data_IF_573595934420
#
_entry.id   IF_573595934420
#
_cell.length_a   1.000
_cell.length_b   1.000
_cell.length_c   1.000
_cell.angle_alpha   90.00
_cell.angle_beta   90.00
_cell.angle_gamma   90.00
#
_symmetry.space_group_name_H-M   'P 1'
#
loop_
_entity.id
_entity.type
_entity.pdbx_description
1 polymer ?
#
# COMPACT_ATOMS: atom_id res chain seq x y z
N UNK A 1 -7.08 18.91 8.96
CA UNK A 1 -5.97 18.16 9.07
C UNK A 1 -4.94 18.09 10.17
N UNK A 2 -4.64 17.55 10.84
CA UNK A 2 -3.77 17.07 12.45
C UNK A 2 -2.63 17.50 12.14
N UNK A 3 -1.89 18.43 12.73
CA UNK A 3 -0.38 19.03 12.56
C UNK A 3 0.28 17.56 12.84
N UNK A 4 -0.41 16.77 13.26
CA UNK A 4 0.57 15.03 13.61
C UNK A 4 0.49 14.48 12.80
N UNK A 5 -0.05 14.09 11.31
CA UNK A 5 0.09 13.59 10.44
C UNK A 5 0.85 14.17 9.19
N UNK A 6 2.46 13.54 9.43
CA UNK A 6 3.31 14.43 8.45
C UNK A 6 3.81 13.41 7.29
N UNK A 7 4.13 12.10 8.06
CA UNK A 7 5.03 11.69 6.82
C UNK A 7 4.18 10.29 6.12
N UNK A 8 5.01 10.51 4.71
CA UNK A 8 4.37 9.34 3.83
C UNK A 8 5.25 7.51 4.96
N UNK A 9 5.20 6.67 4.68
CA UNK A 9 5.26 5.76 5.06
C UNK A 9 5.35 4.51 4.00
N UNK A 10 6.55 4.41 3.62
CA UNK A 10 6.67 3.17 2.62
C UNK A 10 7.02 2.09 3.04
N UNK A 11 6.36 0.77 2.98
CA UNK A 11 6.77 -0.69 3.44
C UNK A 11 7.21 -1.12 2.53
N UNK A 12 9.14 -1.58 2.10
CA UNK A 12 9.96 -2.15 1.91
C UNK A 12 10.03 -3.31 2.03
N UNK A 13 10.09 -4.43 1.34
CA UNK A 13 10.77 -6.17 0.97
C UNK A 13 11.88 -5.76 0.30
N UNK A 14 12.27 -7.07 0.09
CA UNK A 14 13.65 -7.39 -1.28
C UNK A 14 12.99 -7.74 -2.57
N UNK A 15 11.49 -7.43 -2.46
CA UNK A 15 10.93 -8.10 -4.01
C UNK A 15 11.19 -7.46 -4.89
N UNK A 16 10.99 -7.24 -6.33
CA UNK A 16 11.14 -6.45 -7.43
C UNK A 16 10.26 -6.05 -7.51
N UNK A 17 9.27 -4.96 -6.04
CA UNK A 17 8.73 -3.89 -5.67
C UNK A 17 9.40 -3.10 -5.29
N UNK A 18 9.97 -3.60 -4.62
CA UNK A 18 11.14 -2.29 -3.94
C UNK A 18 10.99 -0.97 -4.04
N UNK A 19 11.70 -1.01 -5.69
CA UNK A 19 12.09 0.46 -6.03
C UNK A 19 11.09 1.27 -6.44
N UNK A 20 10.14 0.75 -7.31
CA UNK A 20 8.79 0.90 -7.07
C UNK A 20 7.96 2.07 -6.26
N UNK A 21 7.87 0.90 -5.00
CA UNK A 21 7.36 1.54 -4.00
C UNK A 21 8.24 2.61 -3.47
N UNK A 22 9.89 2.85 -3.72
CA UNK A 22 10.80 3.75 -3.09
C UNK A 22 10.19 5.23 -4.07
N UNK A 23 9.59 5.14 -5.57
CA UNK A 23 9.70 6.03 -6.17
C UNK A 23 8.33 6.23 -6.16
N UNK A 24 7.31 5.71 -6.05
CA UNK A 24 6.22 6.45 -5.55
C UNK A 24 6.12 7.24 -3.61
N UNK A 25 6.72 6.29 -3.19
CA UNK A 25 6.70 7.07 -2.03
C UNK A 25 7.35 8.64 -2.12
N UNK A 26 8.42 8.41 -2.93
CA UNK A 26 8.92 9.78 -2.66
C UNK A 26 8.79 10.63 -3.82
N UNK A 27 7.72 10.43 -4.64
CA UNK A 27 6.79 11.40 -5.73
C UNK A 27 5.59 11.98 -4.35
N UNK A 28 5.28 10.88 -3.55
CA UNK A 28 3.70 11.40 -2.80
C UNK A 28 4.68 12.30 -1.94
N UNK A 29 5.47 12.12 -1.11
CA UNK A 29 6.45 12.75 -0.20
C UNK A 29 6.65 14.15 -0.50
N UNK A 30 7.19 14.10 -1.89
CA UNK A 30 7.45 15.82 -2.72
C UNK A 30 6.13 16.44 -3.11
N UNK A 31 5.53 15.74 -3.35
CA UNK A 31 3.54 16.18 -4.00
C UNK A 31 2.86 16.88 -2.63
N UNK A 32 3.41 16.47 -1.14
CA UNK A 32 2.95 16.41 -0.28
C UNK A 32 3.59 17.99 0.74
N UNK A 33 4.93 18.16 0.79
CA UNK A 33 5.70 18.23 1.36
C UNK A 33 6.20 17.69 2.30
N UNK A 34 6.28 16.54 2.75
CA UNK A 34 6.17 15.42 4.11
C UNK A 34 7.44 14.82 4.07
N UNK A 35 8.07 14.47 5.04
CA UNK A 35 8.79 14.01 5.47
C UNK A 35 8.42 12.03 4.77
N UNK A 36 9.58 11.24 4.31
CA UNK A 36 9.40 10.49 4.28
C UNK A 36 10.36 8.50 5.08
N UNK A 37 9.27 8.03 5.74
CA UNK A 37 10.13 6.88 5.88
C UNK A 37 9.97 5.77 5.14
N UNK A 38 11.01 4.99 5.30
CA UNK A 38 11.14 3.41 4.84
C UNK A 38 11.09 2.65 6.02
N UNK A 39 10.24 1.96 5.51
CA UNK A 39 9.95 0.54 7.02
C UNK A 39 10.24 -0.68 6.49
N UNK A 40 11.19 -1.34 6.76
CA UNK A 40 11.73 -2.86 6.63
C UNK A 40 11.10 -3.71 7.90
N UNK A 41 10.27 -4.30 7.31
CA UNK A 41 9.58 -5.68 8.81
C UNK A 41 10.72 -7.17 8.14
N UNK A 42 11.06 -7.47 9.22
CA UNK A 42 11.57 -8.89 9.09
C UNK A 42 10.60 -9.74 9.66
N UNK A 43 9.95 -10.43 9.24
CA UNK A 43 9.01 -11.30 9.81
C UNK A 43 9.43 -12.61 9.81
N UNK A 44 9.99 -13.19 11.55
CA UNK A 44 10.70 -14.17 12.62
C UNK A 44 9.18 -15.54 12.14
N UNK A 45 8.17 -15.86 11.14
CA UNK A 45 7.51 -16.78 10.76
C UNK A 45 8.66 -17.19 10.10
N UNK A 46 8.91 -16.40 9.29
CA UNK A 46 10.26 -17.34 8.07
C UNK A 46 11.80 -17.84 8.58
N UNK A 47 12.21 -17.41 9.71
CA UNK A 47 13.14 -17.93 10.37
C UNK A 47 13.26 -19.21 11.18
N UNK A 48 11.55 -20.32 11.49
CA UNK A 48 11.98 -21.11 11.58
C UNK A 48 11.97 -22.23 10.89
N UNK A 49 12.00 -22.07 9.57
CA UNK A 49 11.57 -23.21 8.32
C UNK A 49 13.18 -24.15 8.35
N UNK A 50 14.32 -23.63 9.15
CA UNK A 50 15.46 -24.57 8.94
C UNK A 50 15.87 -25.10 10.16
N UNK A 51 15.16 -25.61 10.67
CA UNK A 51 15.20 -26.59 11.75
C UNK A 51 16.33 -27.97 11.43
N UNK A 52 17.37 -28.08 11.18
CA UNK A 52 17.82 -29.41 11.13
C UNK A 52 17.33 -30.14 12.57
N UNK A 53 16.96 -31.73 12.64
CA UNK A 53 16.35 -32.15 13.41
C UNK A 53 18.06 -32.68 14.24
N UNK A 54 18.18 -32.51 15.41
CA UNK A 54 19.89 -32.83 15.92
C UNK A 54 19.32 -33.60 17.20
N UNK A 55 18.25 -34.45 17.01
CA UNK A 55 18.05 -35.59 18.00
C UNK A 55 19.05 -36.50 18.37
N UNK A 56 20.24 -36.19 18.09
CA UNK A 56 21.30 -37.20 18.63
C UNK A 56 22.29 -36.69 19.66
N UNK A 57 22.77 -35.86 20.30
CA UNK A 57 23.14 -35.93 21.09
C UNK A 57 23.38 -36.01 22.09
N UNK A 58 24.24 -37.13 23.10
CA UNK A 58 24.23 -37.96 24.23
C UNK A 58 25.09 -37.16 25.34
N UNK A 59 24.99 -36.22 25.97
CA UNK A 59 25.90 -35.83 27.11
C UNK A 59 25.65 -34.21 27.88
N UNK A 60 25.61 -34.15 28.96
CA UNK A 60 25.09 -33.30 29.61
C UNK A 60 26.33 -31.88 29.33
N UNK A 61 27.75 -32.24 28.64
CA UNK A 61 28.34 -31.32 28.54
C UNK A 61 27.89 -30.68 26.96
N UNK A 62 27.89 -31.89 26.00
CA UNK A 62 27.80 -31.59 24.86
C UNK A 62 26.28 -30.90 24.41
N UNK A 63 25.34 -30.77 25.52
CA UNK A 63 24.46 -30.20 25.23
C UNK A 63 24.42 -29.04 25.18
N UNK A 64 25.36 -28.21 26.40
CA UNK A 64 25.63 -27.25 26.68
C UNK A 64 26.13 -26.30 25.65
N UNK A 65 27.48 -27.06 25.73
CA UNK A 65 28.22 -26.80 23.75
C UNK A 65 27.21 -26.79 22.75
N UNK A 66 26.73 -27.59 22.36
CA UNK A 66 25.78 -27.28 21.28
C UNK A 66 24.85 -25.65 21.53
N UNK A 67 24.09 -25.89 22.45
CA UNK A 67 23.17 -24.78 22.66
C UNK A 67 23.68 -23.02 22.69
N UNK A 68 25.40 -23.72 23.02
CA UNK A 68 26.01 -22.27 22.86
C UNK A 68 26.44 -22.11 21.21
N UNK A 69 26.84 -22.49 20.68
CA UNK A 69 27.17 -22.99 19.45
C UNK A 69 25.66 -22.54 18.35
N UNK A 70 24.60 -23.13 18.77
CA UNK A 70 23.80 -22.57 17.96
C UNK A 70 23.16 -21.20 18.37
N UNK A 71 23.61 -20.85 19.60
CA UNK A 71 22.93 -19.43 20.08
C UNK A 71 24.26 -18.27 19.00
N UNK A 72 25.11 -18.61 19.23
CA UNK A 72 26.20 -17.76 18.54
C UNK A 72 25.91 -17.96 17.12
N UNK A 73 25.77 -19.24 16.42
CA UNK A 73 25.06 -19.02 14.96
C UNK A 73 23.66 -18.12 14.43
N UNK A 74 22.64 -18.38 15.72
CA UNK A 74 21.95 -17.79 15.25
C UNK A 74 22.25 -15.82 15.97
N UNK A 75 23.08 -15.68 16.65
CA UNK A 75 23.18 -14.26 16.91
C UNK A 75 23.92 -13.67 15.38
N UNK A 76 25.17 -14.82 15.03
CA UNK A 76 25.49 -14.28 13.85
C UNK A 76 24.75 -13.89 12.35
N UNK A 77 24.01 -15.03 11.80
CA UNK A 77 22.89 -15.25 11.01
C UNK A 77 22.32 -13.31 11.07
N UNK A 78 21.22 -13.36 12.75
CA UNK A 78 20.63 -12.25 12.48
C UNK A 78 21.48 -10.57 12.90
N UNK A 79 22.60 -11.10 13.17
CA UNK A 79 23.36 -9.65 12.54
C UNK A 79 24.10 -9.26 11.18
N UNK A 80 23.90 -10.45 10.12
CA UNK A 80 24.33 -10.34 8.94
C UNK A 80 22.81 -9.68 8.37
N UNK A 81 21.34 -10.57 8.85
CA UNK A 81 20.21 -9.93 8.26
C UNK A 81 20.11 -8.39 8.34
N UNK A 82 20.75 -8.03 9.48
CA UNK A 82 20.51 -6.27 9.75
C UNK A 82 21.50 -5.73 9.00
N UNK A 83 22.40 -6.38 8.93
CA UNK A 83 23.22 -5.28 7.86
C UNK A 83 23.40 -5.32 6.40
N UNK A 84 22.30 -6.44 5.50
CA UNK A 84 21.64 -6.36 4.70
C UNK A 84 20.39 -5.78 4.57
N UNK A 85 19.70 -5.77 5.39
CA UNK A 85 18.43 -4.73 5.57
C UNK A 85 19.10 -3.50 5.29
N UNK A 86 20.21 -2.73 6.73
CA UNK A 86 20.48 -1.72 6.42
C UNK A 86 21.07 -1.28 5.20
N UNK A 87 21.92 -1.82 4.40
CA UNK A 87 22.20 -1.85 3.01
C UNK A 87 21.14 -1.74 2.30
N UNK A 88 20.18 -2.59 2.06
CA UNK A 88 19.33 -2.22 1.07
C UNK A 88 18.00 -1.17 1.26
N UNK A 89 18.23 -1.02 3.02
CA UNK A 89 17.46 0.68 3.07
C UNK A 89 18.61 1.72 2.52
N UNK A 90 19.42 1.71 2.92
CA UNK A 90 19.77 2.98 2.40
C UNK A 90 20.14 3.11 0.87
N UNK A 91 19.68 2.23 0.04
CA UNK A 91 20.47 2.15 -1.75
C UNK A 91 18.74 2.59 -1.76
N UNK A 92 17.42 2.60 -1.28
CA UNK A 92 16.28 2.96 -1.37
C UNK A 92 16.35 4.42 -0.88
N UNK A 93 16.40 4.55 -0.06
CA UNK A 93 16.83 5.92 0.66
C UNK A 93 17.71 7.13 0.07
N UNK A 94 18.61 6.61 -0.76
CA UNK A 94 19.46 7.64 -1.74
C UNK A 94 18.53 7.69 -2.82
N UNK A 95 18.07 6.49 -3.53
CA UNK A 95 17.23 6.74 -4.45
C UNK A 95 15.84 7.58 -4.00
N UNK A 96 15.05 7.59 -3.35
CA UNK A 96 14.03 8.19 -2.98
C UNK A 96 14.77 10.23 -2.68
N UNK A 97 15.64 10.30 -2.15
CA UNK A 97 15.78 11.52 -1.82
C UNK A 97 16.62 11.85 -3.71
N UNK A 98 17.12 11.33 -4.19
CA UNK A 98 17.26 11.34 -5.30
C UNK A 98 16.36 11.44 -6.40
N UNK A 99 14.76 10.99 -6.26
CA UNK A 99 13.90 11.18 -6.82
C UNK A 99 13.13 12.47 -5.98
N UNK A 100 13.69 13.20 -5.55
CA UNK A 100 13.21 14.36 -5.16
C UNK A 100 12.12 14.66 -3.61
N UNK A 101 12.63 13.08 -2.58
CA UNK A 101 11.97 13.28 -1.41
C UNK A 101 12.20 14.03 -0.89
N UNK A 102 11.54 15.29 0.53
CA UNK A 102 12.10 16.41 0.83
C UNK A 102 13.47 15.80 1.94
N UNK A 103 12.68 14.84 2.87
CA UNK A 103 13.50 13.79 3.42
C UNK A 103 13.44 12.41 3.68
N UNK A 104 14.20 11.41 3.56
CA UNK A 104 14.35 10.63 3.90
C UNK A 104 14.48 9.70 5.08
N UNK A 105 13.92 9.03 5.79
CA UNK A 105 14.45 8.47 7.15
C UNK A 105 14.14 6.57 6.82
N UNK A 106 15.24 6.18 7.56
CA UNK A 106 15.20 4.46 7.39
C UNK A 106 14.63 3.93 8.64
N UNK A 107 13.79 2.84 9.01
CA UNK A 107 13.44 1.87 9.98
C UNK A 107 13.22 0.38 9.59
N UNK A 108 14.14 -0.08 10.28
CA UNK A 108 13.93 -1.43 10.72
C UNK A 108 13.69 -2.75 11.95
N UNK A 109 12.12 -3.42 11.77
CA UNK A 109 11.69 -3.91 12.74
C UNK A 109 11.94 -5.25 12.30
N UNK A 110 11.23 -6.40 13.37
CA UNK A 110 10.99 -7.65 13.55
C UNK A 110 9.66 -7.43 14.24
N UNK A 111 8.53 -8.42 13.51
CA UNK A 111 7.52 -8.84 13.93
C UNK A 111 6.94 -9.04 12.78
N UNK A 112 5.50 -8.83 12.90
CA UNK A 112 4.18 -8.75 11.80
C UNK A 112 4.03 -7.42 11.60
N UNK A 113 4.03 -7.95 9.99
CA UNK A 113 3.88 -6.31 9.06
C UNK A 113 2.62 -5.43 9.83
N UNK A 114 1.51 -5.97 9.89
CA UNK A 114 0.11 -5.69 10.17
C UNK A 114 0.12 -4.90 12.10
N UNK A 115 0.53 -5.41 12.40
CA UNK A 115 1.31 -5.13 14.09
C UNK A 115 1.75 -3.72 14.03
N UNK A 116 3.10 -4.02 13.29
CA UNK A 116 3.67 -2.49 13.15
C UNK A 116 3.42 -1.80 12.78
N UNK A 117 2.38 -1.74 11.70
CA UNK A 117 1.76 -0.34 11.01
C UNK A 117 0.50 0.25 11.59
N UNK A 118 -0.01 -0.92 12.74
CA UNK A 118 -0.72 -0.27 13.37
C UNK A 118 -0.83 0.23 14.57
N UNK A 119 0.47 -0.25 15.32
CA UNK A 119 1.64 0.81 16.32
C UNK A 119 2.13 2.16 15.88
N UNK A 120 2.55 2.13 14.73
CA UNK A 120 2.91 3.79 13.55
C UNK A 120 2.40 3.99 12.78
N UNK A 121 0.72 4.12 12.98
CA UNK A 121 -0.01 4.59 12.23
C UNK A 121 -0.25 6.20 12.35
N UNK A 122 0.06 6.36 13.86
CA UNK A 122 -0.41 7.77 14.36
C UNK A 122 1.32 8.88 13.73
N UNK A 123 0.86 9.67 12.96
CA UNK A 123 1.87 10.65 12.19
C UNK A 123 2.14 9.81 11.01
N UNK A 124 1.67 8.86 10.69
CA UNK A 124 1.29 9.04 8.68
C UNK A 124 -0.43 9.29 7.98
N UNK A 125 0.67 10.24 6.75
CA UNK A 125 -0.54 10.28 6.10
C UNK A 125 -0.81 9.79 5.10
N UNK A 126 -0.12 8.90 4.86
CA UNK A 126 -0.49 7.37 3.80
C UNK A 126 0.84 7.05 3.69
N UNK A 127 0.22 5.45 3.65
CA UNK A 127 0.95 4.41 3.58
C UNK A 127 1.17 4.10 1.94
N UNK A 128 2.40 3.56 1.95
CA UNK A 128 2.80 3.09 0.29
C UNK A 128 3.28 1.36 0.46
N UNK A 129 3.03 0.68 -0.35
CA UNK A 129 2.80 -0.99 -0.55
C UNK A 129 3.35 -1.08 -1.90
N UNK A 130 3.97 -2.09 -2.17
CA UNK A 130 3.96 -2.88 -3.66
C UNK A 130 2.64 -4.14 -3.15
N UNK A 131 2.23 -4.58 -4.51
CA UNK A 131 1.00 -5.22 -4.61
C UNK A 131 1.44 -6.68 -4.15
N UNK A 132 2.90 -6.89 -4.16
CA UNK A 132 2.95 -8.20 -3.70
C UNK A 132 4.26 -8.21 -2.72
N UNK A 133 4.74 -8.86 -2.09
CA UNK A 133 6.03 -9.15 -1.40
C UNK A 133 6.80 -10.19 -1.73
N UNK A 134 8.14 -10.28 -0.90
CA UNK A 134 9.13 -11.31 -1.42
C UNK A 134 8.20 -12.64 -0.85
N UNK A 135 7.59 -13.28 -0.52
CA UNK A 135 6.76 -14.06 0.25
C UNK A 135 6.29 -14.61 -0.62
N UNK A 136 5.18 -13.65 -1.25
CA UNK A 136 4.37 -13.87 -2.49
C UNK A 136 4.93 -14.63 -4.03
N UNK A 137 6.11 -13.86 -3.72
CA UNK A 137 6.69 -14.38 -5.37
C UNK A 137 7.56 -15.37 -4.93
N UNK A 138 7.97 -16.09 -4.10
CA UNK A 138 8.17 -17.49 -3.82
C UNK A 138 7.40 -18.70 -3.91
N UNK A 139 6.21 -18.26 -3.43
CA UNK A 139 5.39 -19.47 -3.17
C UNK A 139 3.89 -19.66 -4.57
N UNK A 140 4.40 -18.54 -4.99
CA UNK A 140 3.37 -18.31 -6.39
C UNK A 140 4.49 -17.43 -7.48
N UNK A 141 5.25 -18.13 -8.06
CA UNK A 141 6.12 -17.33 -9.35
C UNK A 141 5.03 -17.07 -10.10
N UNK A 142 5.28 -15.76 -10.49
CA UNK A 142 4.87 -15.22 -12.22
C UNK A 142 2.94 -15.42 -11.88
N UNK A 143 2.38 -15.25 -11.06
CA UNK A 143 0.89 -15.11 -11.08
C UNK A 143 0.69 -13.97 -10.74
N UNK A 144 0.21 -12.87 -12.16
CA UNK A 144 0.01 -11.36 -12.22
C UNK A 144 -1.19 -11.23 -11.49
N UNK A 145 -2.28 -11.40 -10.82
CA UNK A 145 -3.47 -11.20 -10.46
C UNK A 145 -3.03 -11.45 -8.72
N UNK A 146 -2.78 -11.88 -8.39
CA UNK A 146 -2.58 -12.13 -6.90
C UNK A 146 -1.98 -11.27 -6.08
N UNK A 147 -2.81 -10.38 -5.58
CA UNK A 147 -2.78 -9.38 -4.46
C UNK A 147 -1.94 -10.31 -3.02
N UNK A 148 -0.61 -9.99 -2.56
CA UNK A 148 -0.41 -10.48 -1.41
C UNK A 148 -0.59 -10.63 -0.04
N UNK A 149 -0.75 -11.38 0.45
CA UNK A 149 -1.27 -11.71 2.19
C UNK A 149 -0.82 -10.40 2.95
N UNK A 150 0.31 -9.83 2.91
CA UNK A 150 0.17 -8.88 3.82
C UNK A 150 -0.73 -7.48 3.75
N UNK A 151 -0.42 -6.94 2.18
CA UNK A 151 -1.17 -6.00 1.94
C UNK A 151 -2.92 -6.19 1.83
N UNK A 152 -3.26 -7.69 1.72
CA UNK A 152 -4.76 -7.32 2.35
C UNK A 152 -4.90 -7.39 4.27
N UNK A 153 -3.73 -8.16 5.23
CA UNK A 153 -4.18 -7.75 6.25
C UNK A 153 -3.29 -6.31 6.71
N UNK A 154 -2.69 -5.43 5.99
CA UNK A 154 -2.38 -4.17 6.29
C UNK A 154 -3.58 -3.13 6.14
N UNK A 155 -4.82 -3.73 4.86
CA UNK A 155 -5.77 -3.40 4.30
C UNK A 155 -6.62 -3.00 5.51
N UNK A 156 -6.53 -4.26 6.56
CA UNK A 156 -7.92 -4.20 7.48
C UNK A 156 -7.07 -3.45 9.02
N UNK A 157 -5.67 -3.72 9.16
CA UNK A 157 -5.77 -3.48 10.34
C UNK A 157 -5.54 -1.52 10.25
N UNK A 158 -4.82 -0.95 9.28
CA UNK A 158 -4.84 0.59 9.55
C UNK A 158 -5.97 1.18 8.53
N UNK A 159 -6.57 2.67 8.96
CA UNK A 159 -7.10 3.38 9.18
C UNK A 159 -6.80 4.78 7.93
N UNK A 160 -5.32 4.59 7.72
CA UNK A 160 -5.00 5.87 6.41
C UNK A 160 -4.94 5.25 5.26
N UNK A 161 -5.47 6.37 4.69
CA UNK A 161 -5.03 5.96 3.13
C UNK A 161 -3.45 4.96 2.59
N UNK A 162 -4.21 4.21 1.77
CA UNK A 162 -2.84 3.10 1.50
C UNK A 162 -2.78 2.86 -0.53
N UNK A 163 -1.72 3.66 -0.96
CA UNK A 163 -1.41 3.41 -2.19
C UNK A 163 -0.69 1.60 -2.36
N UNK A 164 -1.36 1.34 -3.00
CA UNK A 164 -0.45 -0.10 -3.60
C UNK A 164 0.02 -0.01 -5.00
N UNK A 165 1.51 -0.22 -5.63
CA UNK A 165 1.69 0.20 -6.32
C UNK A 165 2.37 -1.58 -7.26
N UNK A 166 2.16 -1.28 -8.71
CA UNK A 166 2.37 -1.79 -9.80
C UNK A 166 3.87 -1.76 -10.19
N UNK A 167 4.06 -2.67 -11.08
CA UNK A 167 5.73 -3.06 -11.24
C UNK A 167 5.97 -1.47 -12.33
N UNK A 168 7.26 -1.00 -12.20
CA UNK A 168 7.65 0.50 -13.08
C UNK A 168 6.85 1.71 -12.52
N UNK A 169 7.57 2.60 -12.50
CA UNK A 169 7.64 3.66 -12.10
C UNK A 169 6.78 4.77 -13.23
N UNK A 170 5.62 5.44 -12.95
CA UNK A 170 4.98 6.24 -13.85
C UNK A 170 4.45 7.01 -13.05
N UNK A 171 4.72 8.62 -13.22
CA UNK A 171 4.50 9.99 -12.18
C UNK A 171 3.21 9.84 -13.00
N UNK A 172 1.92 10.04 -12.08
CA UNK A 172 0.62 9.95 -12.47
C UNK A 172 0.35 11.41 -12.84
N UNK A 173 -0.76 11.48 -14.42
CA UNK A 173 -0.83 12.54 -15.02
C UNK A 173 -2.28 12.80 -14.38
N UNK A 174 -3.16 11.17 -15.06
CA UNK A 174 -4.67 11.52 -14.53
C UNK A 174 -5.11 10.56 -13.64
N UNK A 175 -6.26 11.14 -12.92
CA UNK A 175 -6.76 9.78 -11.40
C UNK A 175 -8.01 9.79 -12.04
N UNK A 176 -8.84 8.48 -11.65
CA UNK A 176 -9.47 7.62 -11.96
C UNK A 176 -10.10 8.06 -10.32
N UNK A 177 -11.46 8.66 -9.98
CA UNK A 177 -12.17 7.91 -8.58
C UNK A 177 -13.79 7.05 -8.99
N UNK A 178 -13.15 5.72 -8.84
CA UNK A 178 -14.47 4.90 -8.47
C UNK A 178 -15.45 5.12 -7.34
N UNK A 179 -16.24 6.23 -7.36
CA UNK A 179 -17.28 6.64 -6.51
C UNK A 179 -18.90 5.76 -6.51
N UNK A 180 -18.97 5.83 -5.77
CA UNK A 180 -19.87 4.26 -5.51
C UNK A 180 -21.25 5.73 -4.27
N UNK A 181 -20.85 6.61 -4.41
CA UNK A 181 -21.69 7.40 -3.31
C UNK A 181 -21.73 7.25 -1.48
N UNK A 182 -21.12 6.01 -0.85
CA UNK A 182 -20.82 5.75 0.08
C UNK A 182 -20.12 6.80 1.44
N UNK A 183 -19.81 6.35 2.38
CA UNK A 183 -19.38 7.27 3.42
C UNK A 183 -17.88 7.21 2.99
N UNK A 184 -17.23 6.76 2.50
CA UNK A 184 -16.04 6.17 2.57
C UNK A 184 -15.45 7.22 1.43
N UNK A 185 -16.12 6.58 0.05
CA UNK A 185 -15.58 7.33 -0.96
C UNK A 185 -16.15 9.00 -0.84
N UNK A 186 -17.61 9.20 -0.40
CA UNK A 186 -17.29 10.80 0.18
C UNK A 186 -16.78 11.12 0.77
N UNK A 187 -16.10 10.93 1.66
CA UNK A 187 -14.53 11.17 2.71
C UNK A 187 -13.47 11.40 1.67
N UNK A 188 -13.10 10.23 1.06
CA UNK A 188 -12.62 10.05 -0.35
C UNK A 188 -12.71 11.30 -0.97
N UNK A 189 -13.61 12.16 -1.77
CA UNK A 189 -13.64 13.31 -2.21
C UNK A 189 -12.89 14.24 -1.53
N UNK A 190 -13.69 14.60 -0.06
CA UNK A 190 -13.09 15.94 0.59
C UNK A 190 -11.26 15.67 0.94
N UNK A 191 -11.03 14.23 1.31
CA UNK A 191 -9.32 14.31 1.43
C UNK A 191 -8.72 14.66 -0.24
N UNK A 192 -9.28 14.19 -1.20
CA UNK A 192 -8.69 14.68 -2.71
C UNK A 192 -8.71 16.12 -2.59
N UNK A 193 -9.88 16.86 -2.36
CA UNK A 193 -10.14 18.35 -1.95
C UNK A 193 -9.34 19.25 -1.36
N UNK A 194 -9.01 18.42 -0.24
CA UNK A 194 -7.77 19.01 0.08
C UNK A 194 -6.32 18.44 0.48
N UNK A 195 -6.11 17.63 -0.96
CA UNK A 195 -4.59 17.35 -0.34
C UNK A 195 -3.53 17.59 -1.33
N UNK A 196 -2.58 18.08 -1.34
CA UNK A 196 -1.55 18.56 -2.44
C UNK A 196 -1.18 17.75 -3.13
N UNK A 197 -1.69 16.07 -2.88
CA UNK A 197 -1.07 14.60 -3.19
C UNK A 197 -1.89 15.09 -5.42
N UNK A 198 -2.91 15.55 -5.36
CA UNK A 198 -3.34 15.56 -6.43
C UNK A 198 -3.48 16.79 -7.25
N UNK A 199 -2.82 17.63 -6.53
CA UNK A 199 -3.66 19.17 -7.32
C UNK A 199 -2.50 19.03 -8.51
N UNK A 200 -3.35 19.88 -9.35
CA UNK A 200 -3.34 20.04 -10.72
C UNK A 200 -3.25 19.17 -11.32
N UNK A 201 -3.53 17.57 -10.62
CA UNK A 201 -4.45 16.40 -11.58
C UNK A 201 -5.54 16.63 -12.10
N UNK A 202 -5.79 16.40 -13.57
CA UNK A 202 -7.75 16.06 -13.72
C UNK A 202 -7.99 14.85 -13.49
N UNK A 203 -9.47 14.67 -12.80
CA UNK A 203 -10.08 13.91 -11.84
C UNK A 203 -11.15 13.29 -12.88
N UNK A 204 -11.26 11.90 -13.40
CA UNK A 204 -12.73 11.65 -13.95
C UNK A 204 -12.97 10.55 -13.03
N UNK A 205 -14.31 10.67 -12.19
CA UNK A 205 -15.18 10.68 -11.20
C UNK A 205 -15.72 9.18 -12.15
N UNK A 206 -15.83 7.93 -11.59
CA UNK A 206 -17.01 7.20 -12.48
C UNK A 206 -17.63 6.35 -11.37
N UNK A 207 -19.09 6.40 -11.89
CA UNK A 207 -19.99 5.80 -11.06
C UNK A 207 -20.33 4.54 -11.88
N UNK A 208 -20.34 3.35 -11.05
CA UNK A 208 -20.20 2.51 -12.07
C UNK A 208 -21.60 1.12 -11.63
N UNK A 209 -22.38 0.95 -12.78
CA UNK A 209 -23.70 0.01 -11.89
C UNK A 209 -25.24 1.16 -12.66
N UNK A 210 -26.36 -0.04 -12.05
CA UNK A 210 -27.82 1.21 -12.35
C UNK A 210 -27.58 2.11 -11.77
N UNK A 211 -28.26 3.70 -12.56
CA UNK A 211 -28.93 4.48 -12.01
C UNK A 211 -29.86 4.56 -10.77
N UNK A 212 -29.73 5.58 -9.99
CA UNK A 212 -31.04 5.35 -8.95
C UNK A 212 -31.57 6.63 -9.19
N UNK A 213 -32.32 7.19 -8.33
CA UNK A 213 -32.91 8.66 -8.17
C UNK A 213 -31.89 8.99 -7.56
N UNK A 214 -31.35 9.07 -7.12
CA UNK A 214 -29.76 9.70 -6.09
C UNK A 214 -28.55 10.05 -6.82
N UNK A 215 -28.41 9.28 -7.99
CA UNK A 215 -27.07 9.20 -8.54
C UNK A 215 -26.56 10.19 -9.06
N UNK A 216 -27.63 11.10 -9.96
CA UNK A 216 -27.21 12.78 -10.28
C UNK A 216 -26.75 13.20 -9.13
N UNK A 217 -27.20 13.51 -7.89
CA UNK A 217 -27.49 14.36 -7.02
C UNK A 217 -26.04 14.08 -6.08
N UNK A 218 -25.83 12.91 -6.14
CA UNK A 218 -23.92 12.41 -5.54
C UNK A 218 -23.29 12.95 -6.35
N UNK A 219 -23.53 12.57 -7.86
CA UNK A 219 -22.29 12.54 -8.46
C UNK A 219 -22.31 14.10 -8.78
N UNK A 220 -23.36 14.63 -8.93
CA UNK A 220 -22.91 16.65 -8.66
C UNK A 220 -22.29 16.96 -7.60
N UNK A 221 -22.40 16.32 -6.69
CA UNK A 221 -21.89 16.79 -4.69
C UNK A 221 -20.14 16.21 -5.15
N UNK A 222 -19.70 15.52 -5.91
CA UNK A 222 -18.34 14.89 -6.15
C UNK A 222 -18.02 16.00 -6.73
N UNK A 223 -18.38 16.09 -7.92
CA UNK A 223 -18.27 17.13 -9.19
C UNK A 223 -17.62 18.42 -8.60
N UNK A 224 -18.46 18.76 -7.93
CA UNK A 224 -18.68 20.61 -7.63
C UNK A 224 -17.37 20.73 -6.44
N UNK A 225 -18.00 19.72 -5.59
CA UNK A 225 -16.84 19.72 -4.85
C UNK A 225 -14.68 19.76 -4.92
N UNK A 226 -15.17 19.03 -6.00
CA UNK A 226 -13.26 18.72 -6.56
C UNK A 226 -13.29 19.99 -7.43
N UNK A 227 -14.37 20.52 -8.27
CA UNK A 227 -14.49 22.05 -8.99
C UNK A 227 -14.17 23.05 -8.15
N UNK A 228 -14.61 23.30 -7.10
CA UNK A 228 -14.80 24.16 -6.11
C UNK A 228 -13.23 24.30 -5.39
N UNK A 229 -12.35 23.19 -5.00
CA UNK A 229 -10.69 23.05 -5.18
C UNK A 229 -10.29 23.11 -6.27
N UNK A 230 -10.80 23.71 -7.12
CA UNK A 230 -9.78 23.72 -8.32
C UNK A 230 -9.37 22.78 -9.41
N UNK A 231 -10.08 21.94 -9.28
CA UNK A 231 -9.80 20.50 -10.21
C UNK A 231 -10.20 20.60 -11.07
N UNK A 232 -9.83 19.90 -12.70
CA UNK A 232 -10.83 19.67 -13.68
C UNK A 232 -11.13 18.44 -13.28
N UNK A 233 -12.97 18.56 -13.59
CA UNK A 233 -13.57 17.03 -12.92
C UNK A 233 -13.91 16.91 -14.50
N UNK A 234 -14.06 15.40 -14.55
CA UNK A 234 -15.02 14.57 -15.77
C UNK A 234 -15.74 14.04 -14.54
N UNK A 235 -17.09 13.71 -15.13
CA UNK A 235 -17.85 12.71 -13.97
C UNK A 235 -19.05 12.21 -14.61
N UNK A 236 -19.17 10.94 -14.77
CA UNK A 236 -19.82 10.12 -15.79
C UNK A 236 -20.83 8.51 -14.63
N UNK A 237 -21.64 8.44 -15.19
CA UNK A 237 -22.57 7.22 -14.56
C UNK A 237 -22.36 6.18 -15.78
N UNK A 238 -21.32 5.13 -15.57
CA UNK A 238 -21.93 3.84 -16.52
C UNK A 238 -22.61 3.13 -16.27
N UNK A 239 -23.43 2.09 -17.16
CA UNK A 239 -23.95 0.94 -16.86
C UNK A 239 -23.39 -0.40 -16.80
N UNK A 240 -22.90 -1.11 -15.87
CA UNK A 240 -22.45 -2.51 -16.28
C UNK A 240 -21.70 -2.86 -14.16
N UNK A 241 -20.73 -3.75 -14.61
CA UNK A 241 -20.53 -4.23 -13.41
C UNK A 241 -19.19 -3.15 -13.24
N UNK A 242 -19.22 -3.04 -11.82
CA UNK A 242 -17.88 -1.85 -11.44
C UNK A 242 -16.60 -2.13 -11.76
N UNK A 243 -16.17 -3.63 -11.61
CA UNK A 243 -14.67 -4.65 -12.08
C UNK A 243 -14.46 -3.87 -13.62
N UNK A 244 -15.79 -4.78 -14.26
CA UNK A 244 -15.33 -3.90 -15.86
C UNK A 244 -15.22 -2.54 -16.58
N UNK A 245 -16.14 -2.01 -15.84
CA UNK A 245 -16.44 -0.71 -16.30
C UNK A 245 -15.42 -0.33 -16.01
N UNK A 246 -14.69 -0.14 -14.92
CA UNK A 246 -13.55 0.62 -14.23
C UNK A 246 -12.72 0.21 -15.09
N UNK A 247 -12.11 -0.95 -15.52
CA UNK A 247 -10.84 -1.45 -16.46
C UNK A 247 -11.32 -0.84 -17.66
N UNK A 248 -12.07 -0.92 -17.79
CA UNK A 248 -12.19 -0.52 -19.47
C UNK A 248 -12.21 0.93 -19.28
N UNK A 249 -12.49 1.91 -18.41
CA UNK A 249 -12.62 3.45 -18.54
C UNK A 249 -10.68 3.56 -18.02
N UNK A 250 -9.92 2.75 -17.20
CA UNK A 250 -9.02 3.11 -16.91
C UNK A 250 -8.38 2.97 -18.13
N UNK A 251 -8.36 2.07 -19.47
CA UNK A 251 -7.83 1.93 -20.92
C UNK A 251 -7.86 2.99 -21.55
N UNK A 252 -9.50 3.29 -21.53
CA UNK A 252 -10.09 4.10 -22.39
C UNK A 252 -9.79 5.70 -22.45
N UNK A 253 -9.19 6.16 -20.98
CA UNK A 253 -8.78 7.04 -20.83
C UNK A 253 -7.20 7.50 -20.53
N UNK A 254 -6.27 6.66 -20.55
CA UNK A 254 -5.26 6.36 -20.37
C UNK A 254 -5.18 7.00 -18.56
N UNK A 255 -5.78 6.16 -17.88
CA UNK A 255 -5.40 6.71 -16.44
C UNK A 255 -4.41 6.15 -15.70
N UNK A 256 -3.55 6.71 -15.02
CA UNK A 256 -2.07 6.36 -14.27
C UNK A 256 -2.73 6.08 -13.11
N UNK A 257 -3.40 6.32 -12.43
CA UNK A 257 -3.93 5.99 -10.71
C UNK A 257 -5.25 6.38 -10.64
N UNK A 258 -5.73 4.97 -9.62
CA UNK A 258 -6.93 4.34 -9.84
C UNK A 258 -7.05 4.95 -8.00
N UNK A 259 -8.19 5.84 -7.96
CA UNK A 259 -8.49 6.07 -6.56
C UNK A 259 -9.66 5.32 -6.16
N UNK A 260 -10.09 4.57 -4.92
CA UNK A 260 -11.64 3.93 -4.70
C UNK A 260 -11.30 3.57 -3.21
N UNK A 261 -12.78 3.07 -2.61
CA UNK A 261 -12.74 2.98 -1.22
C UNK A 261 -12.36 1.73 -1.31
N UNK A 262 -11.96 1.63 0.64
CA UNK A 262 -11.67 0.36 0.76
C UNK A 262 -12.29 0.04 1.75
N UNK A 263 -13.52 -1.05 1.83
CA UNK A 263 -14.10 -1.61 2.86
C UNK A 263 -15.31 -0.44 3.40
N UNK A 264 -16.37 -0.28 2.75
CA UNK A 264 -17.75 0.42 3.21
C UNK A 264 -18.14 -0.41 4.47
N UNK A 265 -18.55 0.29 5.62
CA UNK A 265 -18.70 -0.60 6.79
C UNK A 265 -20.10 -1.61 6.54
N UNK A 266 -19.32 -2.61 7.01
CA UNK A 266 -20.67 -4.06 7.19
C UNK A 266 -20.03 -4.69 8.49
N UNK A 267 -20.74 -4.52 8.97
CA UNK A 267 -20.82 -5.35 10.64
C UNK A 267 -20.42 -6.96 10.68
N UNK A 268 -20.37 -7.46 9.06
CA UNK A 268 -19.41 -8.97 9.02
C UNK A 268 -17.93 -8.57 8.58
N UNK A 269 -17.36 -7.89 8.93
CA UNK A 269 -16.23 -7.72 9.63
C UNK A 269 -14.77 -9.03 9.53
N UNK A 270 -15.45 -9.86 9.76
CA UNK A 270 -14.68 -11.08 10.26
C UNK A 270 -14.84 -12.32 9.23
N UNK A 271 -15.15 -11.99 7.87
CA UNK A 271 -15.51 -13.20 7.04
C UNK A 271 -15.24 -12.69 5.36
N UNK A 272 -15.32 -11.70 5.14
CA UNK A 272 -14.79 -11.46 3.64
C UNK A 272 -14.45 -10.03 3.40
N UNK A 273 -13.42 -10.09 2.59
CA UNK A 273 -13.20 -9.02 1.74
C UNK A 273 -14.10 -8.81 0.82
N UNK A 274 -14.70 -7.23 0.64
CA UNK A 274 -16.00 -7.19 -0.46
C UNK A 274 -15.53 -7.71 -1.70
N UNK A 275 -16.04 -8.53 -1.80
CA UNK A 275 -15.18 -9.11 -3.35
C UNK A 275 -15.06 -8.50 -4.40
N UNK A 276 -15.62 -7.22 -4.43
CA UNK A 276 -15.72 -6.09 -5.26
C UNK A 276 -14.65 -5.22 -5.51
N UNK A 277 -14.10 -4.79 -4.46
CA UNK A 277 -12.54 -4.07 -4.04
C UNK A 277 -11.69 -4.83 -4.44
N UNK A 278 -11.91 -6.37 -3.96
CA UNK A 278 -10.69 -6.98 -3.84
C UNK A 278 -10.29 -7.57 -5.52
N UNK A 279 -11.49 -7.95 -6.06
CA UNK A 279 -11.69 -7.87 -7.97
C UNK A 279 -10.99 -6.80 -8.40
N UNK A 280 -11.18 -5.62 -8.11
CA UNK A 280 -11.06 -4.33 -8.48
C UNK A 280 -9.39 -4.16 -8.06
N UNK A 281 -9.24 -4.54 -7.31
CA UNK A 281 -7.69 -4.12 -6.38
C UNK A 281 -6.47 -5.08 -7.50
N UNK A 282 -7.17 -6.43 -7.74
CA UNK A 282 -6.24 -7.65 -8.57
C UNK A 282 -6.30 -7.29 -9.90
N UNK A 283 -7.93 -6.74 -10.27
CA UNK A 283 -7.62 -6.32 -11.86
C UNK A 283 -7.07 -5.20 -12.29
N UNK A 284 -6.44 -4.29 -11.32
CA UNK A 284 -5.89 -3.01 -11.44
C UNK A 284 -4.48 -3.01 -11.88
N UNK A 285 -4.24 -3.35 -13.20
CA UNK A 285 -2.89 -2.53 -13.39
C UNK A 285 -1.73 -1.36 -13.70
N UNK A 286 -2.40 -0.74 -12.76
CA UNK A 286 -2.34 0.16 -12.17
C UNK A 286 -2.00 0.88 -10.90
N UNK A 287 -1.14 2.05 -10.18
CA UNK A 287 -1.23 2.34 -8.75
C UNK A 287 -2.82 2.77 -8.31
N UNK A 288 -2.72 2.00 -7.03
CA UNK A 288 -4.60 2.18 -6.58
C UNK A 288 -4.20 2.20 -5.48
N UNK A 289 -4.59 3.94 -4.82
CA UNK A 289 -4.79 4.27 -3.65
C UNK A 289 -6.04 4.00 -3.17
N UNK A 290 -6.39 3.28 -1.71
CA UNK A 290 -7.50 2.60 -1.16
C UNK A 290 -8.05 3.95 -0.20
N UNK A 291 -9.54 4.49 -0.11
CA UNK A 291 -9.40 5.29 0.63
C UNK A 291 -10.12 4.73 2.09
N UNK A 292 -9.79 5.45 3.14
CA UNK A 292 -10.35 4.81 4.20
C UNK A 292 -11.74 5.77 5.06
#
# INVERSE_FOLDING_TARGET
MNKQDRKVLACVDQSRFADTVADYAAWAARRMDAPLELLHVIDRHLERGSGEDHSGAIGFNAQAHLLHELSDKDAAVARAEREQGRIFLNRLRERALAAGAPAADMRQRHGALDDTLAEHEEGVRLFVFGRRGASAETTQPGAPNVLGRNVERVVRAVHKPILTVTEGFKEPERVLLAFDGTAVTRKGVDMIANSPLFKGLPIHIVMAGKESADTPRQLAWAKDTLTAAGFEVVADVLPGDPETVIAREVKARNIDMLLMGAYAHSPLRALIFGSKTTDLLRAATIPTLLLR
#
